data_IF_768986351328
#
_entry.id   IF_768986351328
#
_cell.length_a   1.000
_cell.length_b   1.000
_cell.length_c   1.000
_cell.angle_alpha   90.00
_cell.angle_beta   90.00
_cell.angle_gamma   90.00
#
_symmetry.space_group_name_H-M   'P 1'
#
loop_
_entity.id
_entity.type
_entity.pdbx_description
1 polymer ?
#
# COMPACT_ATOMS: atom_id res chain seq x y z
N UNK A 1 -12.74 -14.48 5.47
CA UNK A 1 -11.40 -13.67 5.81
C UNK A 1 -12.21 -12.66 7.12
N UNK A 2 -12.01 -12.88 7.88
CA UNK A 2 -12.74 -11.74 9.38
C UNK A 2 -11.93 -10.56 9.74
N UNK A 3 -12.34 -9.40 8.51
CA UNK A 3 -12.28 -8.01 9.38
C UNK A 3 -11.97 -8.00 11.05
N UNK A 4 -11.00 -7.83 11.38
CA UNK A 4 -10.60 -7.32 12.94
C UNK A 4 -11.54 -6.44 13.68
N UNK A 5 -12.57 -6.15 13.90
CA UNK A 5 -13.27 -5.45 14.75
C UNK A 5 -13.12 -5.91 15.95
N UNK A 6 -12.10 -5.85 16.91
CA UNK A 6 -10.96 -6.15 17.87
C UNK A 6 -11.07 -4.57 18.53
N UNK A 7 -11.35 -4.93 19.94
CA UNK A 7 -11.42 -3.99 21.17
C UNK A 7 -10.58 -3.02 20.43
N UNK A 8 -10.65 -1.63 20.89
CA UNK A 8 -10.30 0.03 20.55
C UNK A 8 -8.78 -0.58 21.18
N UNK A 9 -7.64 -0.35 20.51
CA UNK A 9 -6.29 -0.59 20.33
C UNK A 9 -5.50 0.70 20.30
N UNK A 10 -4.95 1.01 21.13
CA UNK A 10 -3.63 2.18 21.12
C UNK A 10 -2.91 2.34 19.65
N UNK A 11 -3.45 3.04 19.00
CA UNK A 11 -2.46 3.58 17.86
C UNK A 11 -0.69 3.38 18.24
N UNK A 12 -0.07 2.43 17.08
CA UNK A 12 1.21 2.02 17.18
C UNK A 12 2.03 3.53 16.86
N UNK A 13 1.40 4.18 16.03
CA UNK A 13 2.12 5.78 15.07
C UNK A 13 0.34 6.49 15.05
N UNK A 14 1.18 7.77 15.07
CA UNK A 14 0.39 8.56 14.95
C UNK A 14 0.82 10.00 13.80
N UNK A 15 0.44 10.62 12.88
CA UNK A 15 1.21 11.43 11.66
C UNK A 15 0.44 12.44 11.90
N UNK A 16 0.92 13.40 12.12
CA UNK A 16 -0.16 14.91 12.15
C UNK A 16 0.94 15.60 10.94
N UNK A 17 0.11 16.19 9.85
CA UNK A 17 0.58 17.12 9.24
C UNK A 17 -0.32 18.43 9.11
N UNK A 18 0.25 19.94 8.53
CA UNK A 18 -0.75 21.08 8.47
C UNK A 18 -0.55 21.52 7.11
N UNK A 19 -2.13 21.80 5.97
CA UNK A 19 -1.97 22.09 5.44
C UNK A 19 -2.95 23.14 4.92
N UNK A 20 -2.77 24.18 4.48
CA UNK A 20 -3.80 25.37 4.39
C UNK A 20 -4.38 25.52 5.61
N UNK A 21 -3.91 26.04 6.42
CA UNK A 21 -4.66 26.06 7.92
C UNK A 21 -5.20 25.03 8.27
N UNK A 22 -5.25 23.18 7.65
CA UNK A 22 -5.81 22.70 8.06
C UNK A 22 -5.00 21.14 8.65
N UNK A 23 -5.29 20.87 9.83
CA UNK A 23 -4.60 19.63 10.38
C UNK A 23 -5.17 18.60 10.12
N UNK A 24 -4.10 18.06 9.64
CA UNK A 24 -4.60 16.42 9.47
C UNK A 24 -4.00 15.12 10.17
N UNK A 25 -4.75 14.39 11.21
CA UNK A 25 -4.30 13.46 11.85
C UNK A 25 -4.92 12.24 11.30
N UNK A 26 -3.50 11.49 11.42
CA UNK A 26 -3.58 10.39 10.58
C UNK A 26 -3.23 9.12 11.64
N UNK A 27 -4.07 7.69 12.44
CA UNK A 27 -3.36 6.93 13.08
C UNK A 27 -3.02 5.68 12.26
N UNK A 28 -1.84 5.51 12.79
CA UNK A 28 -1.09 3.96 12.18
C UNK A 28 -1.46 2.90 12.84
N UNK A 29 -1.88 2.13 12.52
CA UNK A 29 -2.32 0.52 13.12
C UNK A 29 -1.22 -0.71 12.47
N UNK A 30 -0.50 -1.33 13.16
CA UNK A 30 -0.12 -2.46 12.53
C UNK A 30 -0.84 -3.88 12.99
N UNK A 31 -0.47 -4.81 12.15
CA UNK A 31 -0.61 -5.78 12.48
C UNK A 31 0.13 -6.49 13.22
N UNK A 32 0.66 -6.83 14.34
CA UNK A 32 2.19 -7.41 14.74
C UNK A 32 2.08 -9.08 14.70
N UNK A 33 0.95 -9.49 14.49
CA UNK A 33 1.01 -10.82 13.55
C UNK A 33 1.03 -10.97 12.60
N UNK A 34 0.71 -10.03 11.67
CA UNK A 34 1.19 -10.18 9.70
C UNK A 34 2.29 -10.45 9.84
N UNK A 35 2.88 -11.55 8.80
CA UNK A 35 4.01 -12.11 8.10
C UNK A 35 4.76 -10.92 7.36
N UNK A 36 3.45 -10.14 7.02
CA UNK A 36 4.32 -9.00 5.75
C UNK A 36 3.92 -7.54 6.17
N UNK A 37 5.59 -6.85 6.20
CA UNK A 37 5.92 -5.85 6.65
C UNK A 37 4.90 -4.52 5.83
N UNK A 38 5.04 -3.21 6.58
CA UNK A 38 4.36 -2.10 5.57
C UNK A 38 5.17 -2.23 4.24
N UNK A 39 6.66 -2.29 4.19
CA UNK A 39 7.26 -2.30 2.99
C UNK A 39 7.13 -3.34 1.71
N UNK A 40 6.67 -4.94 1.84
CA UNK A 40 6.41 -5.69 1.99
C UNK A 40 4.65 -5.36 0.84
N UNK A 41 3.88 -4.76 1.46
CA UNK A 41 2.59 -4.05 1.15
C UNK A 41 2.81 -3.15 0.26
N UNK A 42 4.25 -2.10 0.49
CA UNK A 42 4.17 -0.87 -0.69
C UNK A 42 4.29 -1.36 -1.72
N UNK A 43 6.10 -2.45 -1.82
CA UNK A 43 6.35 -2.90 -2.78
C UNK A 43 5.34 -3.54 -3.79
N UNK A 44 4.72 -4.42 -3.09
CA UNK A 44 3.25 -5.31 -3.86
C UNK A 44 2.69 -4.39 -4.41
N UNK A 45 2.06 -3.33 -4.07
CA UNK A 45 1.34 -2.10 -4.45
C UNK A 45 2.23 -1.70 -5.80
N UNK A 46 3.16 -1.15 -5.59
CA UNK A 46 4.24 -0.61 -7.02
C UNK A 46 4.10 -1.19 -7.86
N UNK A 47 4.75 -3.08 -7.70
CA UNK A 47 4.94 -3.92 -8.53
C UNK A 47 3.45 -4.43 -9.48
N UNK A 48 2.07 -4.17 -8.43
CA UNK A 48 0.87 -4.40 -9.13
C UNK A 48 0.52 -3.73 -10.27
N UNK A 49 1.10 -2.04 -10.17
CA UNK A 49 0.87 -0.80 -10.57
C UNK A 49 1.64 -1.13 -12.04
N UNK A 50 2.76 -1.46 -11.79
CA UNK A 50 4.10 -1.54 -12.89
C UNK A 50 3.16 -2.84 -13.94
N UNK A 51 2.70 -3.48 -13.39
CA UNK A 51 2.44 -4.63 -13.92
C UNK A 51 0.59 -4.14 -14.95
N UNK A 52 0.34 -3.45 -14.68
CA UNK A 52 -1.09 -2.82 -15.19
C UNK A 52 -0.35 -1.75 -17.19
N UNK A 53 0.64 -1.19 -16.21
CA UNK A 53 1.50 -1.03 -18.21
C UNK A 53 1.11 -2.07 -18.76
N UNK A 54 -0.36 -2.22 -19.83
CA UNK A 54 0.09 -3.02 -20.91
C UNK A 54 1.09 -2.89 -21.98
N UNK A 55 2.32 -2.95 -22.00
CA UNK A 55 2.91 -3.42 -22.93
C UNK A 55 2.81 -4.28 -23.48
N UNK A 56 1.94 -4.37 -24.14
CA UNK A 56 1.49 -5.63 -25.66
C UNK A 56 2.98 -5.41 -25.98
N UNK A 57 4.00 -6.68 -26.15
CA UNK A 57 5.20 -7.14 -26.92
C UNK A 57 5.18 -6.38 -28.38
N UNK A 58 5.85 -5.27 -28.64
CA UNK A 58 6.02 -4.77 -30.06
C UNK A 58 6.02 -5.99 -31.05
N UNK A 59 4.74 -6.50 -31.84
CA UNK A 59 5.21 -7.76 -32.53
C UNK A 59 6.68 -7.54 -33.82
N UNK A 60 7.55 -7.89 -34.00
CA UNK A 60 8.28 -7.42 -34.41
C UNK A 60 8.39 -8.64 -35.15
N UNK A 61 7.73 -8.49 -36.37
CA UNK A 61 7.70 -9.75 -37.44
C UNK A 61 9.05 -9.99 -38.33
N UNK A 62 10.16 -11.19 -37.45
CA UNK A 62 10.87 -11.08 -38.16
C UNK A 62 10.51 -11.92 -39.70
N UNK A 63 10.34 -11.76 -40.66
CA UNK A 63 10.18 -12.67 -42.10
C UNK A 63 11.79 -12.24 -42.76
N UNK A 64 12.30 -13.79 -42.39
CA UNK A 64 12.87 -14.28 -43.22
C UNK A 64 13.13 -15.87 -43.16
#
# INVERSE_FOLDING_TARGET
MAEQNGTPQSPDSVITTQRDGQTIVAELFFNHSGTETFRDKLLKVILADSLQDGQEPEKTKITR
#
